data_IF_136724612389
#
_entry.id   IF_136724612389
#
_cell.length_a   1.000
_cell.length_b   1.000
_cell.length_c   1.000
_cell.angle_alpha   90.00
_cell.angle_beta   90.00
_cell.angle_gamma   90.00
#
_symmetry.space_group_name_H-M   'P 1'
#
loop_
_entity.id
_entity.type
_entity.pdbx_description
1 polymer ?
#
# COMPACT_ATOMS: atom_id res chain seq x y z
N UNK A 1 -2.13 -74.76 68.59
CA UNK A 1 -2.76 -75.86 67.17
C UNK A 1 -2.40 -75.47 65.98
N UNK A 2 -1.49 -76.31 65.51
CA UNK A 2 -0.93 -76.07 64.13
C UNK A 2 -1.07 -75.31 63.23
N UNK A 3 0.70 -75.33 62.68
CA UNK A 3 0.51 -75.19 61.35
C UNK A 3 1.13 -73.83 60.43
N UNK A 4 2.33 -73.49 60.52
CA UNK A 4 3.25 -73.82 59.56
C UNK A 4 3.60 -72.21 58.43
N UNK A 5 4.77 -72.12 57.96
CA UNK A 5 5.34 -70.36 57.48
C UNK A 5 5.37 -70.41 55.87
N UNK A 6 6.21 -69.45 55.61
CA UNK A 6 7.07 -69.60 54.89
C UNK A 6 6.98 -68.48 53.87
N UNK A 7 8.21 -67.38 54.00
CA UNK A 7 9.09 -66.50 53.42
C UNK A 7 8.37 -66.20 52.04
N UNK A 8 8.91 -65.02 51.74
CA UNK A 8 10.17 -64.62 50.54
C UNK A 8 10.64 -63.01 50.68
N UNK A 9 11.23 -62.95 51.98
CA UNK A 9 12.93 -62.11 51.41
C UNK A 9 12.85 -61.53 50.10
N UNK A 10 13.49 -60.49 49.55
CA UNK A 10 14.21 -59.38 50.31
C UNK A 10 14.19 -58.36 49.56
N UNK A 11 14.14 -56.84 50.14
CA UNK A 11 14.99 -55.96 49.99
C UNK A 11 15.23 -55.07 48.83
N UNK A 12 15.26 -53.28 48.57
CA UNK A 12 16.32 -52.39 47.77
C UNK A 12 15.58 -50.99 48.49
N UNK A 13 16.26 -50.72 49.55
CA UNK A 13 17.32 -49.99 49.57
C UNK A 13 17.16 -48.82 48.73
N UNK A 14 17.28 -47.57 49.10
CA UNK A 14 17.37 -46.54 48.59
C UNK A 14 17.73 -46.19 47.59
N UNK A 15 17.43 -44.25 46.95
CA UNK A 15 17.40 -43.10 47.73
C UNK A 15 17.64 -41.80 47.09
N UNK A 16 17.87 -40.82 47.30
CA UNK A 16 18.13 -39.13 46.85
C UNK A 16 17.35 -38.65 45.65
N UNK A 17 16.53 -37.55 46.56
CA UNK A 17 16.46 -36.43 46.04
C UNK A 17 17.08 -35.78 44.50
N UNK A 18 16.07 -34.89 44.57
CA UNK A 18 16.29 -33.47 43.72
C UNK A 18 15.04 -32.12 43.46
N UNK A 19 15.55 -30.88 43.56
CA UNK A 19 14.61 -30.10 44.35
C UNK A 19 14.48 -29.59 42.72
N UNK A 20 13.02 -28.40 43.36
CA UNK A 20 12.48 -27.74 42.10
C UNK A 20 13.18 -27.07 41.15
N UNK A 21 12.66 -27.19 39.90
CA UNK A 21 12.58 -25.86 38.80
C UNK A 21 11.64 -25.67 38.36
N UNK A 22 11.03 -24.51 38.66
CA UNK A 22 10.26 -23.28 37.71
C UNK A 22 11.04 -23.25 36.57
N UNK A 23 10.44 -23.52 35.15
CA UNK A 23 10.81 -23.32 34.27
C UNK A 23 9.61 -22.51 33.74
N UNK A 24 8.95 -21.70 34.28
CA UNK A 24 7.90 -20.36 33.10
C UNK A 24 8.65 -19.59 31.98
N UNK A 25 7.89 -20.33 30.93
CA UNK A 25 8.52 -20.26 29.59
C UNK A 25 7.93 -18.70 28.99
N UNK A 26 8.80 -17.87 28.77
CA UNK A 26 8.78 -17.04 28.50
C UNK A 26 8.79 -16.83 27.11
N UNK A 27 7.04 -16.92 26.57
CA UNK A 27 6.77 -16.91 25.40
C UNK A 27 7.34 -15.58 24.43
N UNK A 28 8.46 -15.71 23.66
CA UNK A 28 8.73 -14.16 23.84
C UNK A 28 7.76 -13.54 22.46
N UNK A 29 6.76 -12.57 22.64
CA UNK A 29 5.94 -11.79 21.44
C UNK A 29 6.51 -10.91 20.91
N UNK A 30 7.60 -11.53 20.31
CA UNK A 30 8.27 -10.63 19.50
C UNK A 30 8.46 -10.93 17.77
N UNK A 31 7.29 -11.29 17.27
CA UNK A 31 7.05 -11.45 15.34
C UNK A 31 6.32 -10.22 14.88
N UNK A 32 5.33 -9.83 15.60
CA UNK A 32 4.54 -8.70 14.78
C UNK A 32 5.49 -7.40 14.44
N UNK A 33 6.31 -7.09 15.24
CA UNK A 33 7.15 -5.63 15.52
C UNK A 33 7.76 -5.95 14.13
N UNK A 34 8.70 -6.71 14.34
CA UNK A 34 9.97 -7.20 12.79
C UNK A 34 9.09 -7.22 11.78
N UNK A 35 8.18 -8.01 11.63
CA UNK A 35 7.39 -8.47 10.00
C UNK A 35 6.52 -6.95 9.84
N UNK A 36 6.35 -5.84 10.61
CA UNK A 36 5.42 -4.72 10.32
C UNK A 36 6.61 -3.50 9.47
N UNK A 37 7.60 -3.56 10.14
CA UNK A 37 9.39 -3.30 9.81
C UNK A 37 9.72 -3.27 8.00
N UNK A 38 9.59 -4.69 8.22
CA UNK A 38 10.24 -5.40 7.26
C UNK A 38 9.38 -5.24 5.56
N UNK A 39 8.05 -5.26 5.92
CA UNK A 39 6.79 -4.86 4.67
C UNK A 39 6.80 -3.49 4.84
N UNK A 40 7.03 -2.14 5.50
CA UNK A 40 6.97 -0.76 5.00
C UNK A 40 8.43 -0.77 3.91
N UNK A 41 9.21 -1.27 4.48
CA UNK A 41 10.69 -1.14 4.13
C UNK A 41 10.99 -1.91 2.38
N UNK A 42 9.84 -2.85 2.21
CA UNK A 42 10.01 -3.48 0.73
C UNK A 42 8.96 -2.69 0.02
N UNK A 43 7.80 -2.12 0.82
CA UNK A 43 6.78 -0.59 -0.04
C UNK A 43 7.65 0.14 -0.02
N UNK A 44 8.57 0.51 0.62
CA UNK A 44 9.47 2.07 0.03
C UNK A 44 10.11 1.52 -0.83
N UNK A 45 10.79 0.38 -0.72
CA UNK A 45 11.84 -0.17 -2.20
C UNK A 45 10.92 -0.16 -3.34
N UNK A 46 9.77 -0.81 -3.29
CA UNK A 46 8.63 -0.63 -4.63
C UNK A 46 8.61 0.57 -4.81
N UNK A 47 8.64 1.73 -4.31
CA UNK A 47 7.95 2.85 -4.65
C UNK A 47 9.53 3.40 -5.18
N UNK A 48 10.49 3.25 -4.63
CA UNK A 48 11.56 4.23 -4.53
C UNK A 48 12.69 3.43 -6.42
N UNK A 49 11.91 1.95 -6.48
CA UNK A 49 12.87 1.30 -7.76
C UNK A 49 12.01 1.38 -8.99
N UNK A 50 11.07 2.02 -8.79
CA UNK A 50 9.67 2.38 -9.64
C UNK A 50 10.13 3.39 -10.64
N UNK A 51 10.50 3.62 -11.26
CA UNK A 51 11.05 5.23 -11.96
C UNK A 51 9.81 5.52 -13.05
N UNK A 52 9.26 4.23 -13.67
CA UNK A 52 7.94 4.64 -14.45
C UNK A 52 7.30 3.49 -14.34
N UNK A 53 5.94 3.95 -14.87
CA UNK A 53 5.31 2.15 -14.91
C UNK A 53 4.05 2.96 -15.68
N UNK A 54 3.48 2.12 -16.73
CA UNK A 54 2.35 1.74 -17.48
C UNK A 54 1.25 1.02 -16.89
N UNK A 55 -0.26 1.05 -16.61
CA UNK A 55 -0.71 -0.03 -16.04
C UNK A 55 -2.17 0.14 -16.78
N UNK A 56 -3.34 -0.46 -16.63
CA UNK A 56 -4.38 -0.32 -17.23
C UNK A 56 -5.57 -0.52 -15.77
N UNK A 57 -6.31 0.26 -15.40
CA UNK A 57 -7.03 0.41 -14.21
C UNK A 57 -8.10 0.75 -14.45
N UNK A 58 -9.17 -0.20 -13.24
CA UNK A 58 -10.14 -0.01 -12.93
C UNK A 58 -10.68 1.62 -11.67
N UNK A 59 -11.03 2.48 -11.85
CA UNK A 59 -11.35 3.14 -10.94
C UNK A 59 -13.19 2.68 -10.04
N UNK A 60 -13.41 2.71 -8.75
CA UNK A 60 -14.96 2.58 -8.73
C UNK A 60 -15.09 3.56 -7.26
N UNK A 61 -16.09 4.67 -7.50
CA UNK A 61 -16.24 5.75 -7.08
C UNK A 61 -16.95 5.23 -5.62
N UNK A 62 -17.75 6.25 -5.11
CA UNK A 62 -18.06 5.58 -3.49
C UNK A 62 -19.88 4.94 -3.76
N UNK A 63 -20.30 5.56 -5.61
CA UNK A 63 -21.84 4.79 -5.42
C UNK A 63 -21.45 3.63 -6.79
N UNK A 64 -20.33 3.12 -6.67
CA UNK A 64 -20.17 1.94 -7.11
C UNK A 64 -20.11 2.02 -9.26
N UNK A 65 -19.87 3.27 -9.27
CA UNK A 65 -19.96 3.51 -10.60
C UNK A 65 -18.32 3.22 -11.10
N UNK A 66 -17.90 2.04 -12.14
CA UNK A 66 -17.07 1.55 -12.82
C UNK A 66 -16.42 2.45 -13.87
N UNK A 67 -15.34 3.02 -13.66
CA UNK A 67 -14.83 3.49 -15.31
C UNK A 67 -13.12 3.03 -14.90
N UNK A 68 -12.72 2.72 -16.73
CA UNK A 68 -11.58 1.86 -16.81
C UNK A 68 -10.55 2.91 -17.48
N UNK A 69 -9.20 2.35 -17.52
CA UNK A 69 -8.42 3.48 -18.51
C UNK A 69 -7.01 3.11 -18.07
N UNK A 70 -6.34 3.81 -18.46
CA UNK A 70 -4.20 3.68 -18.75
C UNK A 70 -3.71 4.60 -17.71
N UNK A 71 -3.18 4.11 -16.59
CA UNK A 71 -2.42 5.01 -15.70
C UNK A 71 -1.22 5.13 -16.40
N UNK A 72 -0.60 6.36 -16.47
CA UNK A 72 1.09 6.07 -16.89
C UNK A 72 1.67 6.95 -15.00
N UNK A 73 2.78 6.56 -14.76
CA UNK A 73 3.36 7.04 -13.68
C UNK A 73 4.88 7.25 -14.39
N UNK A 74 5.68 8.58 -14.61
CA UNK A 74 6.87 8.59 -14.28
C UNK A 74 7.73 9.72 -13.44
N UNK A 75 8.73 9.29 -12.47
CA UNK A 75 9.32 9.92 -11.37
C UNK A 75 10.02 11.27 -11.89
N UNK A 76 10.03 12.07 -11.55
CA UNK A 76 9.64 12.40 -10.05
C UNK A 76 8.09 12.77 -9.95
N UNK A 77 7.54 12.41 -9.40
CA UNK A 77 5.83 13.05 -9.24
C UNK A 77 5.07 13.27 -10.83
N UNK A 78 5.37 12.78 -11.92
CA UNK A 78 4.10 12.47 -12.71
C UNK A 78 3.51 11.38 -12.76
N UNK A 79 2.06 11.54 -13.25
CA UNK A 79 0.84 10.96 -13.71
C UNK A 79 0.37 11.13 -14.33
N UNK A 80 -0.41 10.22 -15.12
CA UNK A 80 -1.54 10.43 -15.90
C UNK A 80 -2.66 9.69 -15.73
N UNK A 81 -3.84 9.44 -15.53
CA UNK A 81 -5.11 8.81 -15.96
C UNK A 81 -5.80 9.05 -16.89
N UNK A 82 -5.47 8.48 -17.62
CA UNK A 82 -6.72 8.72 -19.00
C UNK A 82 -7.52 7.07 -19.07
N UNK A 83 -8.84 8.02 -18.78
CA UNK A 83 -9.70 7.63 -18.90
C UNK A 83 -10.20 6.39 -20.03
N UNK A 84 -11.04 5.82 -20.30
CA UNK A 84 -11.51 4.94 -21.53
C UNK A 84 -12.03 6.26 -23.04
N UNK A 85 -12.21 5.64 -23.84
CA UNK A 85 -13.32 6.18 -24.97
C UNK A 85 -14.46 6.68 -24.46
N UNK A 86 -15.24 7.75 -24.60
CA UNK A 86 -16.20 7.83 -24.43
C UNK A 86 -16.64 9.14 -22.68
N UNK A 87 -15.59 8.82 -22.15
CA UNK A 87 -15.18 9.36 -20.86
C UNK A 87 -14.29 10.77 -20.83
N UNK A 88 -14.63 12.23 -21.43
CA UNK A 88 -13.69 13.02 -21.75
C UNK A 88 -13.11 13.63 -19.72
N UNK A 89 -12.66 13.05 -19.27
CA UNK A 89 -11.81 12.83 -18.08
C UNK A 89 -10.44 12.68 -18.40
N UNK A 90 -9.53 13.40 -17.66
CA UNK A 90 -8.26 13.67 -17.84
C UNK A 90 -7.47 14.03 -16.34
N UNK A 91 -7.13 12.85 -15.76
CA UNK A 91 -6.51 13.43 -14.08
C UNK A 91 -4.88 13.49 -14.88
N UNK A 92 -3.81 14.50 -14.75
CA UNK A 92 -2.48 14.65 -14.74
C UNK A 92 -2.15 15.22 -13.74
N UNK A 93 -0.55 14.46 -13.00
CA UNK A 93 -0.04 15.22 -12.20
C UNK A 93 1.40 15.30 -12.99
N UNK A 94 2.14 16.71 -12.65
CA UNK A 94 3.18 17.38 -13.19
C UNK A 94 4.56 17.11 -12.00
N UNK A 95 4.48 16.76 -11.19
CA UNK A 95 5.39 16.63 -10.00
C UNK A 95 5.04 17.43 -8.72
N UNK A 96 4.84 18.76 -8.91
CA UNK A 96 3.83 19.78 -8.36
C UNK A 96 2.50 20.04 -8.12
N UNK A 97 1.58 19.48 -9.12
CA UNK A 97 0.12 19.80 -8.65
C UNK A 97 -0.03 18.86 -9.46
N UNK A 98 -1.56 18.09 -9.07
CA UNK A 98 -2.56 17.67 -9.49
C UNK A 98 -3.63 18.49 -10.13
N UNK A 99 -3.63 17.70 -11.67
CA UNK A 99 -4.87 18.88 -12.38
C UNK A 99 -5.97 17.81 -13.24
N UNK A 100 -7.20 17.86 -12.67
CA UNK A 100 -8.07 17.25 -13.14
C UNK A 100 -8.71 18.08 -14.11
N UNK A 101 -9.40 17.63 -15.51
CA UNK A 101 -9.54 17.84 -16.59
C UNK A 101 -10.82 17.50 -16.89
N UNK A 102 -12.14 17.94 -16.96
CA UNK A 102 -13.39 17.66 -17.60
C UNK A 102 -13.21 18.22 -19.32
N UNK A 103 -13.32 18.06 -20.44
CA UNK A 103 -13.26 18.21 -21.58
C UNK A 103 -14.56 18.48 -22.20
N UNK A 104 -15.90 17.74 -21.52
CA UNK A 104 -16.99 17.70 -21.83
C UNK A 104 -17.71 19.41 -21.52
N UNK A 105 -17.49 20.02 -20.54
CA UNK A 105 -17.60 21.02 -19.61
C UNK A 105 -16.69 22.23 -19.93
N UNK A 106 -15.86 21.61 -20.10
CA UNK A 106 -14.67 22.44 -20.53
C UNK A 106 -14.39 23.49 -18.93
N UNK A 107 -14.04 22.50 -17.79
CA UNK A 107 -13.59 22.69 -16.90
C UNK A 107 -11.78 22.20 -16.37
N UNK A 108 -11.46 22.96 -15.68
CA UNK A 108 -10.25 22.53 -14.98
C UNK A 108 -10.21 23.04 -13.62
N UNK A 109 -9.74 22.15 -13.14
CA UNK A 109 -9.57 22.10 -11.65
C UNK A 109 -7.63 21.60 -10.94
N UNK A 110 -7.41 22.06 -10.41
CA UNK A 110 -5.72 22.20 -10.50
C UNK A 110 -5.49 22.67 -8.61
N UNK A 111 -4.83 21.15 -8.04
CA UNK A 111 -4.64 21.26 -6.53
C UNK A 111 -2.90 20.92 -6.83
N UNK A 112 -2.26 21.49 -5.65
CA UNK A 112 -1.28 20.88 -5.13
C UNK A 112 -0.76 19.16 -4.69
N UNK A 113 0.10 18.46 -5.22
CA UNK A 113 -0.07 17.11 -5.10
C UNK A 113 -0.52 16.38 -4.49
N UNK A 114 0.97 17.41 -3.06
CA UNK A 114 0.88 17.56 -1.48
C UNK A 114 -0.57 17.24 -0.73
N UNK A 115 -1.53 17.81 -1.59
CA UNK A 115 -2.65 18.26 -0.72
C UNK A 115 -3.78 17.63 -1.24
N UNK A 116 -3.42 15.88 -1.28
CA UNK A 116 -4.24 14.79 -2.21
C UNK A 116 -3.95 13.88 -1.40
N UNK A 117 -4.21 12.32 -1.14
CA UNK A 117 -3.94 11.51 -0.93
C UNK A 117 -3.16 10.27 -1.54
N UNK A 118 -3.17 11.21 -3.19
CA UNK A 118 -2.23 10.47 -3.80
C UNK A 118 -0.87 11.00 -3.42
N UNK A 119 -0.60 11.56 -2.64
CA UNK A 119 0.75 12.53 -2.72
C UNK A 119 1.85 11.65 -2.05
N UNK A 120 1.37 10.44 -1.20
CA UNK A 120 1.89 9.50 -0.67
C UNK A 120 2.54 8.58 -2.02
N UNK A 121 1.94 8.13 -3.31
CA UNK A 121 2.29 7.60 -4.29
C UNK A 121 3.44 8.24 -4.93
N UNK A 122 3.40 9.20 -4.84
CA UNK A 122 4.47 9.85 -6.07
C UNK A 122 5.43 10.82 -5.21
N UNK A 123 5.40 11.02 -4.23
CA UNK A 123 6.47 11.43 -3.38
C UNK A 123 7.45 10.03 -2.66
N UNK A 124 8.26 9.53 -3.21
CA UNK A 124 9.07 8.47 -2.62
C UNK A 124 10.21 8.51 -1.31
N UNK A 125 10.18 9.71 -1.09
CA UNK A 125 10.97 10.43 -0.40
C UNK A 125 10.72 11.04 0.91
N UNK A 126 9.25 10.87 1.00
CA UNK A 126 8.80 10.59 2.33
C UNK A 126 9.22 9.50 2.95
N UNK A 127 9.41 9.87 4.22
CA UNK A 127 9.41 8.32 5.15
C UNK A 127 8.53 7.87 5.73
N UNK A 128 8.04 6.81 5.49
CA UNK A 128 6.78 5.97 5.33
C UNK A 128 6.79 5.36 6.88
N UNK A 129 7.61 5.14 7.58
CA UNK A 129 7.52 5.12 9.05
C UNK A 129 6.83 5.82 10.18
N UNK A 130 7.11 7.38 9.59
CA UNK A 130 6.09 8.62 10.16
C UNK A 130 4.54 8.56 9.99
N UNK A 131 4.49 8.47 8.72
CA UNK A 131 2.96 8.14 8.33
C UNK A 131 1.98 7.40 7.84
N UNK A 132 2.91 6.03 7.77
CA UNK A 132 2.12 4.45 6.93
C UNK A 132 2.39 3.39 8.25
N UNK A 133 1.17 3.17 8.53
CA UNK A 133 0.63 1.69 8.84
C UNK A 133 0.67 0.60 8.07
N UNK A 134 1.46 -0.84 8.68
CA UNK A 134 0.89 -1.72 7.90
C UNK A 134 -0.47 -2.49 8.29
N UNK A 135 -1.71 -2.41 7.70
CA UNK A 135 -2.31 -3.43 7.94
C UNK A 135 -2.46 -4.49 8.14
N UNK A 136 -3.34 -5.46 9.17
CA UNK A 136 -3.03 -6.83 9.02
C UNK A 136 -3.92 -7.40 7.75
N UNK A 137 -3.47 -8.24 6.79
CA UNK A 137 -4.19 -8.73 6.18
C UNK A 137 -4.66 -10.23 6.51
N UNK A 138 -5.62 -10.96 5.69
CA UNK A 138 -5.77 -12.81 6.16
C UNK A 138 -4.85 -13.30 5.21
N UNK A 139 -3.59 -13.09 4.90
CA UNK A 139 -3.06 -13.58 3.91
C UNK A 139 -1.46 -13.11 3.74
N UNK A 140 -0.79 -14.14 3.97
CA UNK A 140 0.74 -13.92 4.13
C UNK A 140 1.56 -13.42 2.97
N UNK A 141 0.90 -13.19 1.94
CA UNK A 141 0.77 -12.67 0.21
C UNK A 141 0.80 -11.55 0.26
N UNK A 142 -0.01 -10.95 0.73
CA UNK A 142 -0.24 -9.55 0.52
C UNK A 142 -0.02 -8.44 1.96
N UNK A 143 0.04 -7.60 1.11
CA UNK A 143 0.74 -6.73 2.44
C UNK A 143 -0.29 -5.28 2.04
N UNK A 144 -1.02 -4.95 3.10
CA UNK A 144 -1.93 -3.37 2.90
C UNK A 144 -0.86 -2.57 3.80
N UNK A 145 -0.76 -1.31 3.13
CA UNK A 145 -0.22 0.05 3.68
C UNK A 145 -1.18 0.76 3.99
N UNK A 146 -1.68 1.26 5.06
CA UNK A 146 -2.54 3.04 5.05
C UNK A 146 -1.41 3.78 4.99
N UNK A 147 -1.54 5.23 4.58
CA UNK A 147 -0.80 6.16 4.54
C UNK A 147 -1.74 7.32 4.87
N UNK A 148 -1.57 7.86 6.09
CA UNK A 148 -2.43 9.30 6.72
C UNK A 148 -0.96 10.30 7.03
N UNK A 149 -1.19 11.22 6.86
CA UNK A 149 -0.33 12.44 7.44
C UNK A 149 -1.05 12.96 8.57
N UNK A 150 -0.60 12.77 9.96
CA UNK A 150 -1.13 12.98 11.07
C UNK A 150 -1.22 15.03 11.15
N UNK A 151 -0.11 15.27 10.74
CA UNK A 151 0.04 16.55 10.26
C UNK A 151 -1.21 17.66 9.46
N UNK A 152 -1.69 16.70 8.58
CA UNK A 152 -2.10 17.18 7.53
C UNK A 152 -3.61 16.25 7.15
N UNK A 153 -4.44 15.82 8.43
CA UNK A 153 -5.03 15.12 8.19
C UNK A 153 -6.68 15.43 7.11
N UNK A 154 -6.79 17.24 6.97
CA UNK A 154 -7.66 17.11 5.79
C UNK A 154 -7.01 16.98 4.35
N UNK A 155 -5.80 15.91 4.66
CA UNK A 155 -5.89 15.66 2.94
C UNK A 155 -6.13 14.13 2.53
N UNK A 156 -6.70 13.67 4.14
CA UNK A 156 -7.25 11.97 3.56
C UNK A 156 -6.72 10.91 4.20
N UNK A 157 -7.24 10.08 3.40
CA UNK A 157 -6.23 8.77 3.66
C UNK A 157 -5.96 7.70 2.70
N UNK A 158 -4.89 7.49 2.53
CA UNK A 158 -4.59 5.86 1.18
C UNK A 158 -3.87 4.72 1.83
N UNK A 159 -4.84 3.89 0.96
CA UNK A 159 -4.72 2.26 2.14
C UNK A 159 -4.19 1.64 0.09
N UNK A 160 -2.67 1.33 0.31
CA UNK A 160 -2.24 0.80 -0.65
C UNK A 160 -2.46 -0.93 -0.90
N UNK A 161 -2.19 -1.70 -1.16
CA UNK A 161 -2.72 -3.07 -1.19
C UNK A 161 -1.47 -3.81 -2.49
N UNK A 162 -0.57 -4.33 -1.84
CA UNK A 162 0.83 -4.88 -2.61
C UNK A 162 0.77 -6.57 -2.28
N UNK A 163 0.75 -6.94 -3.63
CA UNK A 163 0.98 -8.55 -3.37
C UNK A 163 2.58 -8.86 -3.78
N UNK A 164 3.08 -10.18 -3.22
CA UNK A 164 4.15 -10.48 -3.18
C UNK A 164 4.75 -10.85 -4.94
N UNK A 165 6.12 -10.00 -5.41
CA UNK A 165 5.86 -10.68 -6.58
C UNK A 165 7.42 -10.20 -7.20
N UNK A 166 8.05 -11.32 -7.18
CA UNK A 166 9.94 -11.28 -7.58
C UNK A 166 10.03 -10.26 -9.10
N UNK A 167 9.17 -10.35 -10.31
CA UNK A 167 9.39 -9.87 -11.07
C UNK A 167 9.18 -8.27 -10.75
N UNK A 168 8.64 -7.79 -10.05
CA UNK A 168 8.26 -6.26 -9.63
C UNK A 168 9.09 -5.74 -8.77
N UNK A 169 9.72 -4.14 -9.25
CA UNK A 169 10.89 -3.50 -8.15
C UNK A 169 9.96 -3.82 -6.69
N UNK A 170 11.22 -3.91 -6.10
CA UNK A 170 11.34 -4.33 -4.44
C UNK A 170 10.28 -5.89 -3.99
N UNK A 171 10.43 -6.58 -4.89
CA UNK A 171 9.84 -7.79 -4.81
C UNK A 171 8.12 -7.73 -4.47
N UNK A 172 7.58 -6.75 -4.97
CA UNK A 172 5.72 -6.35 -4.66
C UNK A 172 5.51 -5.91 -5.69
N UNK A 173 4.20 -6.13 -6.06
CA UNK A 173 3.47 -5.50 -7.18
C UNK A 173 2.34 -4.70 -6.40
N UNK A 174 2.00 -3.77 -6.70
CA UNK A 174 0.86 -2.54 -6.12
C UNK A 174 0.07 -3.14 -7.49
N UNK A 175 -1.32 -3.77 -6.51
CA UNK A 175 -2.69 -4.16 -6.61
C UNK A 175 -3.43 -3.13 -7.28
N UNK A 176 -3.29 -2.14 -6.18
CA UNK A 176 -4.25 -0.68 -6.63
C UNK A 176 -4.04 -0.32 -4.71
N UNK A 177 -5.05 0.97 -5.19
CA UNK A 177 -5.57 1.71 -3.28
C UNK A 177 -7.25 1.77 -3.56
N UNK A 178 -7.20 2.61 -2.16
CA UNK A 178 -8.19 2.98 -1.63
C UNK A 178 -7.74 4.02 -1.10
N UNK A 179 -8.70 5.56 -1.99
CA UNK A 179 -8.10 7.04 -1.37
C UNK A 179 -9.41 7.39 -0.51
N UNK A 180 -9.26 8.04 0.33
CA UNK A 180 -10.33 9.08 1.02
C UNK A 180 -9.86 9.90 1.36
N UNK A 181 -10.62 11.34 0.68
CA UNK A 181 -10.92 12.72 0.80
C UNK A 181 -11.18 12.98 1.93
N UNK A 182 -10.58 14.56 2.15
CA UNK A 182 -11.39 15.39 3.27
C UNK A 182 -12.40 15.21 3.47
N UNK A 183 -13.39 15.29 2.43
CA UNK A 183 -15.10 15.43 2.19
C UNK A 183 -15.52 13.62 2.41
N UNK A 184 -14.68 12.84 2.67
CA UNK A 184 -14.85 11.30 2.98
C UNK A 184 -15.63 10.80 1.82
N UNK A 185 -15.38 11.12 0.21
CA UNK A 185 -15.44 10.52 -0.96
C UNK A 185 -14.66 9.34 -0.89
N UNK A 186 -14.81 8.09 -1.28
CA UNK A 186 -14.28 7.01 -1.37
C UNK A 186 -13.84 6.58 -3.37
N UNK A 187 -12.72 6.31 -3.22
CA UNK A 187 -11.97 5.93 -4.68
C UNK A 187 -11.34 4.99 -4.36
N UNK A 188 -11.92 3.74 -5.17
CA UNK A 188 -10.70 2.91 -4.84
C UNK A 188 -10.57 2.57 -6.70
N UNK A 189 -8.91 2.11 -6.60
CA UNK A 189 -8.04 1.67 -7.77
C UNK A 189 -7.77 0.64 -7.79
N UNK A 190 -8.27 -0.61 -9.02
CA UNK A 190 -7.66 -2.03 -8.88
C UNK A 190 -6.46 -1.15 -10.35
N UNK A 191 -5.40 -1.84 -10.01
CA UNK A 191 -4.23 -2.20 -11.59
C UNK A 191 -4.11 -3.48 -12.15
N UNK A 192 -4.03 -3.24 -13.33
CA UNK A 192 -3.05 -4.65 -13.84
C UNK A 192 -2.84 -4.14 -14.74
N UNK A 193 -2.26 -5.43 -15.45
CA UNK A 193 -1.22 -5.12 -16.65
C UNK A 193 0.52 -4.25 -16.15
N UNK A 194 0.67 -4.00 -15.71
CA UNK A 194 1.66 -3.37 -15.10
C UNK A 194 3.04 -3.25 -15.81
N UNK A 195 3.58 -2.36 -16.36
CA UNK A 195 4.84 -2.60 -17.06
C UNK A 195 6.03 -1.54 -16.14
N UNK A 196 6.71 -1.94 -15.67
CA UNK A 196 7.43 -1.73 -14.58
C UNK A 196 8.72 -0.86 -15.18
N UNK A 197 9.44 0.24 -14.97
CA UNK A 197 10.79 1.10 -16.07
C UNK A 197 11.02 0.98 -17.10
N UNK A 198 10.03 1.22 -17.67
CA UNK A 198 9.49 1.64 -19.59
C UNK A 198 9.77 2.83 -19.60
N UNK A 199 10.36 2.79 -20.89
CA UNK A 199 10.36 4.16 -21.35
C UNK A 199 9.12 5.00 -21.93
N UNK A 200 9.15 6.12 -20.93
CA UNK A 200 7.78 7.42 -20.58
C UNK A 200 8.30 8.56 -21.28
N UNK A 201 8.09 9.04 -22.54
CA UNK A 201 8.36 10.20 -22.66
C UNK A 201 7.38 11.16 -21.66
N UNK A 202 8.63 12.63 -21.72
CA UNK A 202 7.90 13.95 -21.02
C UNK A 202 6.32 14.20 -22.06
N UNK A 203 6.20 14.21 -23.28
CA UNK A 203 5.48 14.27 -23.50
C UNK A 203 3.77 13.56 -23.52
N UNK A 204 3.85 12.47 -22.73
CA UNK A 204 2.38 11.70 -22.41
C UNK A 204 1.77 12.59 -21.61
N UNK A 205 2.84 13.55 -20.39
CA UNK A 205 1.98 14.25 -19.91
C UNK A 205 1.97 15.45 -19.88
N UNK A 206 1.82 15.66 -21.20
CA UNK A 206 0.89 17.31 -21.95
C UNK A 206 -0.59 17.11 -21.86
N UNK A 207 -1.14 18.13 -21.71
CA UNK A 207 -2.52 17.92 -22.09
C UNK A 207 -2.62 19.83 -22.49
N UNK A 208 -4.17 19.79 -23.43
CA UNK A 208 -4.40 20.54 -23.73
C UNK A 208 -5.55 21.49 -23.10
N UNK A 209 -5.46 22.79 -22.43
CA UNK A 209 -6.82 23.39 -22.11
C UNK A 209 -7.80 23.75 -22.69
N UNK A 210 -9.12 23.01 -22.43
CA UNK A 210 -10.40 23.35 -23.36
C UNK A 210 -10.86 24.44 -23.03
N UNK A 211 -10.71 25.49 -21.84
CA UNK A 211 -11.08 26.79 -21.66
C UNK A 211 -10.89 27.51 -22.83
N UNK A 212 -12.14 28.56 -23.28
CA UNK A 212 -11.76 29.59 -24.03
C UNK A 212 -10.63 30.53 -23.41
N UNK A 213 -9.30 30.39 -24.48
CA UNK A 213 -8.88 31.37 -24.43
C UNK A 213 -8.87 32.73 -24.02
N UNK A 214 -8.52 33.16 -23.26
CA UNK A 214 -9.35 34.94 -22.59
C UNK A 214 -8.63 35.86 -23.55
N UNK A 215 -9.20 36.30 -24.94
CA UNK A 215 -8.75 37.30 -25.60
C UNK A 215 -7.91 38.31 -24.89
N UNK A 216 -6.42 38.57 -24.18
CA UNK A 216 -5.88 39.87 -23.74
C UNK A 216 -6.93 40.63 -22.78
N UNK A 217 -6.26 40.49 -21.76
CA UNK A 217 -5.60 42.18 -21.64
C UNK A 217 -4.48 42.84 -21.92
#
# INVERSE_FOLDING_TARGET
MILTPSRRTLTRIAAWTLAPAAAAGLVFAAPAIAQASGALSAVQAHLKNTSSMTADFVQTDRNGQRLTGQLTLKRPGKIRFQYQKGVPLLIVGDGSRLTMIDYEVKQVQSWPVKNSPLGALLDPDRDLSQYAKVLPTGNDGVISVEVKDPKRPEYGTITMVFMRDGGAPGGLRLRGWVALDSQNNRTRIDLSNQKFNVAVADSAFRWTDPRPKKRGR
#
